data_IF_034260440234
#
_entry.id   IF_034260440234
#
_cell.length_a   1.000
_cell.length_b   1.000
_cell.length_c   1.000
_cell.angle_alpha   90.00
_cell.angle_beta   90.00
_cell.angle_gamma   90.00
#
_symmetry.space_group_name_H-M   'P 1'
#
loop_
_entity.id
_entity.type
_entity.pdbx_description
1 polymer ?
#
# COMPACT_ATOMS: atom_id res chain seq x y z
N UNK A 1 -14.71 -17.92 2.39
CA UNK A 1 -14.41 -16.23 3.00
C UNK A 1 -13.33 -16.27 3.89
N UNK A 2 -13.78 -17.75 4.85
CA UNK A 2 -12.76 -17.99 5.82
C UNK A 2 -11.26 -18.30 5.65
N UNK A 3 -11.33 -19.42 4.40
CA UNK A 3 -9.96 -19.23 4.10
C UNK A 3 -8.84 -18.11 3.58
N UNK A 4 -9.64 -17.29 2.78
CA UNK A 4 -9.04 -16.36 2.14
C UNK A 4 -8.71 -15.05 3.48
N UNK A 5 -9.53 -14.93 4.86
CA UNK A 5 -9.25 -14.30 5.27
C UNK A 5 -7.58 -14.88 6.40
N UNK A 6 -7.85 -15.98 6.69
CA UNK A 6 -6.91 -16.63 7.30
C UNK A 6 -5.35 -16.94 7.02
N UNK A 7 -5.33 -16.94 5.28
CA UNK A 7 -4.13 -17.23 4.47
C UNK A 7 -3.97 -16.06 4.20
N UNK A 8 -4.72 -14.77 3.50
CA UNK A 8 -3.77 -13.12 3.51
C UNK A 8 -3.58 -12.27 5.00
N UNK A 9 -4.50 -12.66 5.97
CA UNK A 9 -4.49 -11.87 6.95
C UNK A 9 -3.51 -12.51 8.25
N UNK A 10 -3.74 -14.16 8.26
CA UNK A 10 -2.48 -14.76 9.08
C UNK A 10 -1.02 -15.36 8.61
N UNK A 11 -1.20 -16.13 7.18
CA UNK A 11 -0.36 -17.07 7.00
C UNK A 11 0.40 -15.55 6.26
N UNK A 12 0.21 -14.98 4.74
CA UNK A 12 0.81 -13.88 4.48
C UNK A 12 1.36 -12.56 5.59
N UNK A 13 0.30 -12.04 6.24
CA UNK A 13 0.85 -10.82 7.00
C UNK A 13 1.68 -11.26 7.80
N UNK A 14 1.84 -12.79 8.54
CA UNK A 14 2.97 -13.32 9.55
C UNK A 14 3.96 -13.74 8.66
N UNK A 15 3.88 -14.18 7.81
CA UNK A 15 4.90 -14.61 6.99
C UNK A 15 5.84 -13.23 6.23
N UNK A 16 5.06 -12.13 5.73
CA UNK A 16 6.01 -11.03 5.30
C UNK A 16 6.45 -10.00 6.58
N UNK A 17 5.84 -10.38 7.93
CA UNK A 17 5.76 -9.47 8.98
C UNK A 17 7.56 -10.95 9.30
N UNK A 18 7.47 -11.80 9.36
CA UNK A 18 8.71 -12.53 9.38
C UNK A 18 9.98 -12.30 8.62
N UNK A 19 9.63 -12.24 7.45
CA UNK A 19 10.53 -11.27 6.47
C UNK A 19 11.42 -10.26 6.95
N UNK A 20 10.24 -9.36 7.17
CA UNK A 20 10.67 -7.84 7.33
C UNK A 20 11.51 -8.18 8.54
N UNK A 21 11.01 -8.66 9.89
CA UNK A 21 11.60 -9.15 11.44
C UNK A 21 13.00 -9.79 10.84
N UNK A 22 13.47 -10.81 9.73
CA UNK A 22 14.92 -11.18 9.54
C UNK A 22 16.00 -9.98 9.21
N UNK A 23 14.94 -9.45 8.02
CA UNK A 23 15.87 -8.59 7.34
C UNK A 23 16.30 -7.36 8.18
N UNK A 24 15.01 -6.86 9.80
CA UNK A 24 15.59 -5.90 10.66
C UNK A 24 16.94 -6.54 11.95
N UNK A 25 16.68 -7.90 12.32
CA UNK A 25 17.76 -8.56 13.29
C UNK A 25 18.72 -9.72 12.92
N UNK A 26 18.43 -10.28 11.76
CA UNK A 26 19.44 -11.09 11.37
C UNK A 26 20.26 -10.86 10.31
N UNK A 27 19.75 -10.94 9.14
CA UNK A 27 20.14 -10.14 7.91
C UNK A 27 19.65 -8.55 7.56
N UNK A 28 20.80 -8.00 8.59
CA UNK A 28 20.49 -7.03 8.28
C UNK A 28 20.48 -5.94 7.53
N UNK A 29 19.52 -5.15 6.57
CA UNK A 29 20.47 -3.99 5.13
C UNK A 29 20.84 -2.79 5.84
N UNK A 30 22.44 -2.58 5.65
CA UNK A 30 23.05 -1.34 5.64
C UNK A 30 22.02 -0.27 4.66
N UNK A 31 22.82 0.91 5.31
CA UNK A 31 22.63 1.90 4.02
C UNK A 31 23.52 2.20 3.31
N UNK A 32 22.90 2.66 1.82
CA UNK A 32 23.95 2.83 0.95
C UNK A 32 23.99 1.83 -0.22
N UNK A 33 23.60 0.71 0.16
CA UNK A 33 22.92 -0.38 -0.81
C UNK A 33 22.66 0.18 -2.26
N UNK A 34 22.42 1.02 -2.46
CA UNK A 34 21.92 1.91 -3.88
C UNK A 34 22.43 3.39 -3.61
N UNK A 35 22.86 4.12 -4.91
CA UNK A 35 23.30 4.84 -5.32
C UNK A 35 21.98 6.62 -5.49
N UNK A 36 21.80 7.79 -5.52
CA UNK A 36 21.20 8.66 -5.64
C UNK A 36 20.15 8.48 -7.00
N UNK A 37 21.19 8.33 -8.09
CA UNK A 37 20.71 7.52 -9.43
C UNK A 37 20.58 6.67 -9.47
N UNK A 38 20.12 5.36 -8.83
CA UNK A 38 19.41 4.23 -8.82
C UNK A 38 18.59 4.27 -9.18
N UNK A 39 17.83 3.67 -10.42
CA UNK A 39 16.29 3.27 -10.63
C UNK A 39 15.52 3.18 -9.54
N UNK A 40 15.53 2.91 -8.80
CA UNK A 40 14.37 2.68 -7.39
C UNK A 40 14.55 4.05 -6.23
N UNK A 41 15.62 4.62 -6.33
CA UNK A 41 15.68 5.98 -6.05
C UNK A 41 14.85 7.26 -6.81
N UNK A 42 15.10 7.42 -8.00
CA UNK A 42 14.87 8.19 -8.72
C UNK A 42 13.19 8.08 -9.64
N UNK A 43 13.14 6.60 -9.61
CA UNK A 43 11.71 6.25 -10.53
C UNK A 43 11.41 6.19 -11.34
N UNK A 44 13.09 6.56 -12.60
CA UNK A 44 13.20 6.59 -14.05
C UNK A 44 13.60 5.48 -14.81
N UNK A 45 13.27 4.89 -15.94
CA UNK A 45 13.63 3.68 -16.70
C UNK A 45 14.99 4.18 -17.23
N UNK A 46 16.10 2.94 -16.95
CA UNK A 46 17.51 3.76 -17.21
C UNK A 46 17.68 3.55 -18.92
N UNK A 47 16.74 3.80 -19.88
CA UNK A 47 17.12 3.62 -21.12
C UNK A 47 16.09 5.06 -21.61
N UNK A 48 15.18 5.65 -21.10
CA UNK A 48 14.24 6.59 -21.52
C UNK A 48 14.21 7.37 -20.45
N UNK A 49 15.06 7.58 -19.26
CA UNK A 49 14.91 8.54 -18.69
C UNK A 49 13.51 9.13 -18.05
N UNK A 50 12.48 8.37 -18.57
CA UNK A 50 10.81 8.53 -18.04
C UNK A 50 10.55 7.95 -16.70
N UNK A 51 9.64 8.40 -15.99
CA UNK A 51 8.82 8.05 -15.03
C UNK A 51 8.52 6.03 -15.21
N UNK A 52 9.24 4.89 -14.31
CA UNK A 52 8.22 3.88 -14.59
C UNK A 52 6.93 3.90 -14.05
N UNK A 53 6.37 4.10 -13.75
CA UNK A 53 4.71 4.44 -12.89
C UNK A 53 3.64 4.17 -14.21
N UNK A 54 3.88 5.54 -14.79
CA UNK A 54 2.81 5.41 -15.90
C UNK A 54 2.60 4.22 -16.35
N UNK A 55 4.15 3.12 -17.54
CA UNK A 55 4.42 2.62 -17.68
C UNK A 55 3.39 0.74 -17.11
N UNK A 56 3.69 1.53 -16.06
CA UNK A 56 3.52 -0.13 -14.86
C UNK A 56 1.92 -0.12 -14.38
N UNK A 57 0.95 0.79 -15.08
CA UNK A 57 -0.41 0.57 -15.05
C UNK A 57 -1.06 -1.33 -15.66
N UNK A 58 -1.43 -1.64 -15.12
CA UNK A 58 -1.66 -2.87 -15.13
C UNK A 58 -3.33 -2.93 -15.87
N UNK A 59 -4.22 -1.86 -14.90
CA UNK A 59 -5.86 -2.31 -15.47
C UNK A 59 -6.19 -0.73 -15.09
N UNK A 60 -6.58 -0.21 -15.64
CA UNK A 60 -7.81 1.34 -15.37
C UNK A 60 -9.10 1.01 -16.05
N UNK A 61 -9.77 1.68 -14.72
CA UNK A 61 -11.58 1.94 -15.25
C UNK A 61 -11.42 3.03 -16.11
N UNK A 62 -12.15 3.21 -17.09
CA UNK A 62 -12.95 4.53 -17.67
C UNK A 62 -13.07 5.67 -16.90
N UNK A 63 -12.68 7.21 -17.02
CA UNK A 63 -12.69 7.81 -15.98
C UNK A 63 -14.04 8.46 -16.11
N UNK A 64 -14.43 7.94 -14.88
CA UNK A 64 -15.97 8.38 -14.27
C UNK A 64 -16.04 9.58 -14.08
N UNK A 65 -17.57 10.15 -14.43
CA UNK A 65 -18.09 11.24 -14.37
C UNK A 65 -18.31 12.36 -13.10
N UNK A 66 -18.77 11.24 -12.11
CA UNK A 66 -19.40 11.70 -10.98
C UNK A 66 -18.37 12.28 -10.20
N UNK A 67 -16.95 12.46 -10.15
CA UNK A 67 -16.18 13.70 -9.67
C UNK A 67 -15.51 14.74 -10.38
N UNK A 68 -16.47 15.05 -11.93
CA UNK A 68 -16.09 15.94 -12.83
C UNK A 68 -17.21 16.89 -12.36
N UNK A 69 -17.55 17.27 -10.92
CA UNK A 69 -17.99 18.85 -10.63
C UNK A 69 -17.44 19.51 -11.43
N UNK A 70 -18.03 20.83 -11.97
CA UNK A 70 -17.53 21.52 -12.56
C UNK A 70 -16.40 22.62 -12.31
N UNK A 71 -16.34 22.17 -11.02
CA UNK A 71 -14.77 23.14 -10.55
C UNK A 71 -13.76 22.31 -10.06
N UNK A 72 -14.12 20.58 -9.92
CA UNK A 72 -12.66 19.81 -9.73
C UNK A 72 -12.52 19.12 -11.15
N UNK A 73 -11.29 19.53 -11.53
CA UNK A 73 -10.52 19.33 -12.74
C UNK A 73 -9.34 17.89 -11.94
N UNK A 74 -10.37 16.32 -12.38
CA UNK A 74 -9.39 15.39 -12.00
C UNK A 74 -7.77 15.30 -12.49
N UNK A 75 -6.41 15.36 -11.61
CA UNK A 75 -5.04 15.21 -12.24
C UNK A 75 -5.27 13.57 -13.14
N UNK A 76 -4.52 13.68 -14.42
CA UNK A 76 -4.09 12.61 -15.36
C UNK A 76 -3.80 11.22 -14.25
N UNK A 77 -4.02 10.13 -14.93
CA UNK A 77 -3.59 9.06 -14.19
C UNK A 77 -2.00 8.73 -14.03
N UNK A 78 -1.12 9.68 -15.14
CA UNK A 78 0.39 9.69 -15.02
C UNK A 78 0.80 10.03 -13.43
N UNK A 79 0.13 11.68 -13.30
CA UNK A 79 0.47 12.56 -12.35
C UNK A 79 0.14 11.94 -10.87
N UNK A 80 -1.08 11.12 -11.14
CA UNK A 80 -1.62 10.14 -9.92
C UNK A 80 -0.72 9.56 -9.34
N UNK A 81 -0.12 8.45 -10.41
CA UNK A 81 0.37 7.67 -10.14
C UNK A 81 2.04 8.16 -10.03
N UNK A 82 1.96 8.79 -10.79
CA UNK A 82 3.59 9.61 -10.65
C UNK A 82 3.96 9.92 -8.72
N UNK A 83 2.87 10.80 -8.40
CA UNK A 83 2.79 11.26 -6.89
C UNK A 83 2.55 10.12 -5.89
N UNK A 84 2.09 8.91 -6.24
CA UNK A 84 2.32 7.65 -5.73
C UNK A 84 3.89 7.11 -5.19
N UNK A 85 4.11 6.79 -6.63
CA UNK A 85 5.24 6.62 -7.37
C UNK A 85 6.79 7.41 -6.59
N UNK A 86 6.83 8.74 -6.77
CA UNK A 86 7.68 9.72 -6.16
C UNK A 86 7.79 9.33 -4.78
N UNK A 87 6.78 9.54 -4.04
CA UNK A 87 6.20 9.54 -2.30
C UNK A 87 7.24 8.40 -1.79
N UNK A 88 6.63 7.18 -2.67
CA UNK A 88 7.62 5.69 -2.05
C UNK A 88 8.76 5.31 -2.73
N UNK A 89 9.82 6.52 -3.57
CA UNK A 89 10.85 6.51 -3.95
C UNK A 89 11.69 7.78 -3.01
N UNK A 90 10.96 8.42 -2.47
CA UNK A 90 11.38 9.07 -1.32
C UNK A 90 12.08 8.02 -0.34
N UNK A 91 11.39 7.25 0.17
CA UNK A 91 11.42 6.52 1.03
C UNK A 91 12.55 5.52 0.85
N UNK A 92 13.39 5.51 -0.51
CA UNK A 92 14.13 4.67 -0.96
C UNK A 92 15.47 5.25 -0.94
N UNK A 93 14.93 6.93 -0.99
CA UNK A 93 16.44 7.35 -0.86
C UNK A 93 16.61 7.92 0.44
N UNK A 94 15.94 7.73 1.25
CA UNK A 94 16.36 7.97 2.60
C UNK A 94 17.77 6.66 3.11
N UNK A 95 18.08 6.06 2.41
CA UNK A 95 18.77 4.96 2.71
C UNK A 95 19.62 4.84 1.65
N UNK A 96 19.94 6.11 0.70
CA UNK A 96 20.31 5.80 -0.37
C UNK A 96 21.91 6.61 -0.03
N UNK A 97 23.04 6.03 -0.19
CA UNK A 97 24.56 6.41 -0.39
C UNK A 97 24.55 8.18 -0.22
N UNK A 98 24.93 9.26 0.67
CA UNK A 98 24.82 10.13 0.64
C UNK A 98 26.56 10.43 1.18
N UNK A 99 27.16 11.58 0.44
CA UNK A 99 28.51 12.00 1.37
C UNK A 99 28.45 12.04 2.53
N UNK A 100 29.06 11.58 3.81
CA UNK A 100 29.10 11.95 4.83
C UNK A 100 28.37 12.73 5.95
N UNK A 101 27.36 12.41 6.40
CA UNK A 101 27.13 13.22 7.33
C UNK A 101 26.93 12.55 8.42
N UNK A 102 28.15 12.88 9.68
CA UNK A 102 28.34 12.06 10.76
C UNK A 102 27.68 11.91 11.13
N UNK A 103 26.51 11.76 11.64
CA UNK A 103 25.32 11.53 12.47
C UNK A 103 24.17 11.20 11.89
N UNK A 104 24.29 11.29 9.99
CA UNK A 104 23.19 10.97 9.69
C UNK A 104 22.26 11.84 9.54
N UNK A 105 21.16 11.87 8.32
CA UNK A 105 19.69 12.34 8.60
C UNK A 105 19.25 11.62 10.00
N UNK A 106 18.24 12.26 10.90
CA UNK A 106 17.40 11.87 11.79
C UNK A 106 16.23 10.97 10.91
N UNK A 107 17.39 9.63 11.31
CA UNK A 107 16.21 8.54 10.69
C UNK A 107 15.31 7.64 11.72
N UNK A 108 13.50 8.10 10.73
CA UNK A 108 12.27 7.45 11.26
C UNK A 108 12.51 5.99 11.02
N UNK A 109 13.27 5.35 10.04
CA UNK A 109 12.35 4.14 9.26
C UNK A 109 13.83 2.91 9.05
N UNK A 110 13.68 1.73 9.65
CA UNK A 110 15.03 0.98 9.28
C UNK A 110 15.11 1.02 8.00
N UNK A 111 16.34 0.94 7.53
CA UNK A 111 17.02 0.85 5.75
C UNK A 111 16.03 -0.12 4.93
N UNK A 112 15.96 -1.49 5.87
CA UNK A 112 14.95 -3.12 5.25
C UNK A 112 13.92 -1.91 4.91
N UNK A 113 13.39 -1.40 5.45
CA UNK A 113 11.33 -0.85 5.25
C UNK A 113 12.00 0.24 4.10
N UNK A 114 13.14 0.68 3.79
CA UNK A 114 12.90 1.96 2.84
C UNK A 114 13.50 0.77 2.20
N UNK A 115 14.14 -0.20 1.81
CA UNK A 115 14.30 -0.63 0.30
C UNK A 115 13.37 -1.31 -0.34
N UNK A 116 12.50 -2.10 0.51
CA UNK A 116 11.45 -3.04 0.06
C UNK A 116 10.62 -1.83 -0.50
N UNK A 117 10.10 -0.54 -0.38
CA UNK A 117 9.72 0.20 -1.33
C UNK A 117 10.12 0.54 -2.93
N UNK A 118 11.62 -0.05 -2.76
CA UNK A 118 12.13 -0.14 -4.53
C UNK A 118 10.90 -1.03 -5.05
N UNK A 119 11.27 -1.94 -4.80
CA UNK A 119 10.48 -3.47 -5.27
C UNK A 119 8.72 -2.86 -5.08
N UNK A 120 8.59 -2.13 -4.69
CA UNK A 120 6.98 -1.99 -4.34
C UNK A 120 6.52 -1.05 -5.40
N UNK A 121 7.56 0.16 -5.56
CA UNK A 121 6.92 1.14 -6.70
C UNK A 121 7.27 1.31 -7.88
N UNK A 122 8.66 0.60 -8.14
CA UNK A 122 9.46 0.74 -9.28
C UNK A 122 9.07 -0.49 -10.04
N UNK A 123 9.14 -1.87 -9.35
CA UNK A 123 8.86 -3.36 -10.10
C UNK A 123 7.06 -3.33 -9.96
N UNK A 124 6.50 -2.75 -9.06
CA UNK A 124 4.91 -2.81 -8.72
C UNK A 124 4.19 -2.50 -9.88
N UNK A 125 3.07 -3.31 -10.15
CA UNK A 125 1.94 -3.12 -11.06
C UNK A 125 0.99 -2.20 -10.07
N UNK A 126 0.22 -1.42 -11.07
CA UNK A 126 -1.18 -0.72 -10.35
C UNK A 126 -2.27 -0.85 -11.01
N UNK A 127 -3.38 -1.02 -10.43
CA UNK A 127 -4.62 -1.08 -10.86
C UNK A 127 -5.17 0.07 -10.50
N UNK A 128 -5.83 0.76 -11.31
CA UNK A 128 -6.26 2.23 -11.28
C UNK A 128 -7.79 2.33 -10.97
N UNK A 129 -8.43 3.13 -9.81
CA UNK A 129 -9.93 3.01 -10.22
C UNK A 129 -9.80 4.42 -9.72
N UNK A 130 -11.47 4.63 -9.96
CA UNK A 130 -12.61 5.79 -9.77
C UNK A 130 -12.48 5.90 -8.27
N UNK A 131 -13.49 4.83 -7.91
CA UNK A 131 -13.83 5.02 -6.26
C UNK A 131 -14.14 3.31 -5.81
N UNK A 132 -14.59 3.62 -4.47
CA UNK A 132 -14.60 1.86 -3.93
C UNK A 132 -15.29 0.67 -4.12
N UNK A 133 -16.20 1.50 -4.60
CA UNK A 133 -17.65 1.04 -4.96
C UNK A 133 -17.46 0.84 -6.40
N UNK A 134 -17.02 1.18 -7.36
CA UNK A 134 -16.25 0.83 -8.69
C UNK A 134 -14.99 -0.31 -8.82
N UNK A 135 -14.06 -0.29 -7.83
CA UNK A 135 -13.59 -1.13 -7.98
C UNK A 135 -13.85 -2.71 -7.42
N UNK A 136 -14.83 -2.81 -6.22
CA UNK A 136 -15.65 -3.17 -5.39
C UNK A 136 -16.97 -4.25 -6.73
N UNK A 137 -17.06 -3.54 -7.45
CA UNK A 137 -17.72 -4.08 -9.09
C UNK A 137 -16.84 -5.61 -9.63
N UNK A 138 -15.53 -5.03 -9.77
CA UNK A 138 -14.54 -5.78 -10.48
C UNK A 138 -14.33 -6.62 -10.04
N UNK A 139 -13.61 -6.41 -8.60
CA UNK A 139 -12.81 -6.99 -7.69
C UNK A 139 -13.88 -8.71 -7.03
N UNK A 140 -15.35 -8.24 -7.05
CA UNK A 140 -16.57 -9.38 -7.15
C UNK A 140 -16.51 -9.97 -8.13
N UNK A 141 -15.96 -9.53 -9.38
CA UNK A 141 -15.77 -11.06 -10.44
C UNK A 141 -14.83 -11.71 -10.06
N UNK A 142 -15.19 -12.93 -10.21
CA UNK A 142 -14.16 -14.41 -10.13
C UNK A 142 -13.33 -14.04 -11.39
N UNK A 143 -13.43 -13.60 -12.41
CA UNK A 143 -13.01 -13.57 -13.22
C UNK A 143 -11.36 -12.50 -13.44
N UNK A 144 -11.92 -11.26 -12.55
CA UNK A 144 -11.06 -10.17 -12.46
C UNK A 144 -9.82 -10.38 -11.86
N UNK A 145 -10.55 -11.11 -10.50
CA UNK A 145 -9.42 -11.90 -9.07
C UNK A 145 -8.27 -13.20 -9.91
N UNK A 146 -8.59 -13.91 -10.87
CA UNK A 146 -8.35 -14.81 -11.29
C UNK A 146 -7.08 -14.63 -12.20
N UNK A 147 -7.52 -13.20 -12.30
CA UNK A 147 -6.73 -12.13 -13.76
C UNK A 147 -5.66 -11.86 -13.06
N UNK A 148 -6.04 -10.96 -11.85
CA UNK A 148 -4.94 -10.46 -10.99
C UNK A 148 -4.14 -11.22 -10.35
N UNK A 149 -4.32 -12.80 -9.84
CA UNK A 149 -3.63 -13.53 -9.59
C UNK A 149 -2.46 -14.35 -10.54
N UNK A 150 -3.16 -14.46 -11.73
CA UNK A 150 -2.66 -14.28 -13.24
C UNK A 150 -1.04 -13.90 -12.95
N UNK A 151 -1.50 -12.26 -13.55
CA UNK A 151 -0.71 -11.04 -13.16
C UNK A 151 0.51 -11.20 -11.98
N UNK A 152 -0.06 -11.53 -10.75
CA UNK A 152 0.90 -11.82 -9.62
C UNK A 152 1.88 -13.06 -9.99
N UNK A 153 1.25 -14.18 -9.96
CA UNK A 153 2.08 -15.23 -10.26
C UNK A 153 2.83 -15.44 -11.37
N UNK A 154 2.56 -14.15 -12.48
CA UNK A 154 3.66 -14.45 -14.00
C UNK A 154 4.98 -13.34 -13.78
N UNK A 155 4.28 -12.17 -13.27
CA UNK A 155 4.92 -11.27 -13.33
C UNK A 155 5.85 -10.95 -11.65
N UNK A 156 5.24 -11.89 -10.90
CA UNK A 156 5.75 -11.71 -9.97
C UNK A 156 6.22 -10.84 -8.93
N UNK A 157 5.12 -9.36 -9.02
CA UNK A 157 5.10 -7.75 -8.99
C UNK A 157 4.05 -7.87 -7.66
N UNK A 158 4.90 -7.13 -6.62
CA UNK A 158 3.94 -6.02 -6.31
C UNK A 158 2.81 -5.46 -6.63
N UNK A 159 1.37 -5.79 -6.16
CA UNK A 159 0.56 -5.08 -6.90
C UNK A 159 -0.19 -3.48 -5.97
N UNK A 160 -0.46 -2.43 -6.47
CA UNK A 160 -0.84 -1.45 -5.80
C UNK A 160 -2.70 -1.20 -5.93
N UNK A 161 -3.21 -1.09 -5.65
CA UNK A 161 -4.74 -0.38 -6.17
C UNK A 161 -4.33 1.32 -5.63
N UNK A 162 -4.91 1.63 -6.84
CA UNK A 162 -5.17 3.14 -6.28
C UNK A 162 -6.07 4.30 -6.78
N UNK A 163 -6.94 4.94 -6.20
CA UNK A 163 -8.20 5.58 -6.07
C UNK A 163 -7.77 6.86 -6.72
N UNK A 164 -8.82 7.40 -7.98
CA UNK A 164 -8.65 8.72 -8.15
C UNK A 164 -9.09 9.81 -7.55
N UNK A 165 -10.32 9.22 -6.87
CA UNK A 165 -11.08 10.58 -6.06
C UNK A 165 -10.35 10.30 -4.89
N UNK A 166 -9.18 11.63 -4.48
CA UNK A 166 -8.53 11.95 -2.66
C UNK A 166 -9.69 11.96 -1.85
N UNK A 167 -10.65 12.77 -2.07
CA UNK A 167 -11.28 13.07 -1.22
C UNK A 167 -12.27 11.86 -0.53
N UNK A 168 -12.18 10.91 0.00
CA UNK A 168 -12.61 9.54 0.58
C UNK A 168 -13.10 9.50 1.75
N UNK A 169 -14.33 8.53 1.89
CA UNK A 169 -15.05 8.17 3.14
C UNK A 169 -13.73 7.26 3.87
N UNK A 170 -13.41 7.34 4.96
CA UNK A 170 -12.44 6.75 5.79
C UNK A 170 -13.29 5.48 6.22
N UNK A 171 -14.67 5.07 6.40
CA UNK A 171 -14.93 4.20 6.85
C UNK A 171 -15.85 2.83 5.47
N UNK A 172 -15.84 4.01 4.44
CA UNK A 172 -15.79 3.21 3.20
C UNK A 172 -14.95 2.23 2.48
N UNK A 173 -13.49 3.21 3.24
CA UNK A 173 -12.35 2.59 2.53
C UNK A 173 -12.12 1.25 3.66
N UNK A 174 -12.33 1.50 5.01
CA UNK A 174 -12.19 0.09 5.96
C UNK A 174 -12.70 -0.75 5.59
N UNK A 175 -14.22 -0.40 4.64
CA UNK A 175 -14.69 -1.91 4.45
C UNK A 175 -14.52 -2.22 3.12
N UNK A 176 -14.15 -1.23 2.02
CA UNK A 176 -13.44 -2.05 0.98
C UNK A 176 -12.14 -2.85 0.94
N UNK A 177 -11.45 -2.10 2.28
CA UNK A 177 -10.13 -3.05 2.34
C UNK A 177 -10.09 -4.05 2.90
N UNK A 178 -11.31 -4.10 4.01
CA UNK A 178 -12.07 -5.66 4.28
C UNK A 178 -12.42 -6.56 3.88
N UNK A 179 -12.72 -6.20 2.42
CA UNK A 179 -13.31 -7.11 1.73
C UNK A 179 -12.07 -7.42 0.74
N UNK A 180 -11.25 -6.75 0.21
CA UNK A 180 -10.31 -6.76 -0.72
C UNK A 180 -9.57 -8.49 0.62
N UNK A 181 -9.03 -8.20 1.72
CA UNK A 181 -8.82 -9.26 2.33
C UNK A 181 -9.30 -10.03 2.66
N UNK A 182 -10.77 -10.17 2.08
CA UNK A 182 -11.43 -11.79 2.61
C UNK A 182 -11.57 -12.00 1.05
N UNK A 183 -11.22 -11.48 0.23
CA UNK A 183 -11.81 -12.18 -1.36
C UNK A 183 -10.32 -12.49 -2.11
N UNK A 184 -8.89 -11.84 -1.55
CA UNK A 184 -7.60 -11.99 -2.48
C UNK A 184 -6.88 -12.78 -1.04
N UNK A 185 -5.83 -14.37 -1.52
CA UNK A 185 -5.03 -14.67 -0.41
C UNK A 185 -4.34 -13.99 0.01
N UNK A 186 -3.72 -12.50 -0.02
CA UNK A 186 -3.21 -11.91 0.24
C UNK A 186 -2.92 -11.13 0.92
N UNK A 187 -1.95 -10.49 2.22
CA UNK A 187 -2.36 -9.37 3.03
C UNK A 187 -2.36 -7.89 1.90
N UNK A 188 -2.99 -6.50 2.67
CA UNK A 188 -3.49 -5.87 2.07
C UNK A 188 -3.05 -4.66 2.74
N UNK A 189 -1.96 -3.66 2.27
CA UNK A 189 -1.73 -2.56 3.32
C UNK A 189 -2.50 -1.36 2.81
N UNK A 190 -3.46 -0.46 4.00
CA UNK A 190 -4.09 0.79 3.71
C UNK A 190 -3.11 1.47 3.82
N UNK A 191 -3.32 2.57 2.86
CA UNK A 191 -2.53 4.53 2.64
C UNK A 191 -3.04 4.94 2.25
N UNK A 192 -3.53 6.57 2.56
CA UNK A 192 -4.46 6.98 2.16
C UNK A 192 -4.19 8.73 2.25
N UNK A 193 -4.82 9.66 1.62
CA UNK A 193 -4.41 11.27 2.19
C UNK A 193 -4.87 11.78 2.96
N UNK A 194 -6.05 11.57 4.09
CA UNK A 194 -7.19 11.64 4.79
C UNK A 194 -6.55 11.08 6.69
N UNK A 195 -7.07 10.30 7.27
CA UNK A 195 -7.18 10.34 8.80
C UNK A 195 -6.88 8.57 8.69
N UNK A 196 -5.64 8.33 9.10
CA UNK A 196 -5.38 7.20 9.36
C UNK A 196 -6.88 5.89 9.64
N UNK A 197 -6.99 4.94 8.28
CA UNK A 197 -7.73 4.09 8.72
C UNK A 197 -6.60 2.83 8.83
N UNK A 198 -7.54 1.72 9.67
CA UNK A 198 -7.06 0.76 10.44
C UNK A 198 -5.58 1.08 10.57
N UNK A 199 -4.41 0.27 9.65
CA UNK A 199 -2.71 0.28 10.02
C UNK A 199 -2.04 1.28 9.01
N UNK A 200 -3.25 2.18 8.26
CA UNK A 200 -2.51 2.66 7.18
C UNK A 200 -1.91 3.93 7.84
N UNK A 201 -0.82 4.33 6.52
CA UNK A 201 -0.18 5.45 6.67
C UNK A 201 -0.34 5.96 5.27
N UNK A 202 -0.14 7.65 5.81
CA UNK A 202 0.53 8.65 4.87
C UNK A 202 0.51 8.45 3.29
N UNK A 203 -0.45 8.75 2.20
CA UNK A 203 -0.12 8.66 0.95
C UNK A 203 -0.46 9.51 0.02
N UNK A 204 -0.20 9.73 -0.97
CA UNK A 204 -0.98 11.43 -1.90
C UNK A 204 -2.00 10.91 -2.38
N UNK A 205 -1.89 9.78 -2.34
CA UNK A 205 -3.76 9.21 -2.61
C UNK A 205 -4.09 8.02 -1.70
N UNK A 206 -5.69 8.08 -1.45
CA UNK A 206 -5.77 6.43 -1.24
C UNK A 206 -5.28 5.03 -2.38
N UNK A 207 -5.13 4.26 -1.58
CA UNK A 207 -3.84 2.79 -2.12
C UNK A 207 -4.29 2.20 -1.41
N UNK A 208 -4.66 0.72 -1.90
CA UNK A 208 -4.18 -0.51 -1.09
C UNK A 208 -3.17 -1.35 -1.46
N UNK A 209 -1.88 -1.61 -0.77
CA UNK A 209 -0.72 -2.40 -1.86
C UNK A 209 -1.42 -3.93 -1.25
N UNK A 210 -1.19 -4.50 -2.11
CA UNK A 210 -1.68 -5.83 -2.25
C UNK A 210 -0.52 -6.65 -1.85
N UNK A 211 -0.13 -6.91 -0.69
CA UNK A 211 1.55 -7.84 -0.53
C UNK A 211 1.87 -9.39 -0.50
N UNK A 212 2.22 -9.52 -1.71
CA UNK A 212 1.96 -11.19 -1.88
C UNK A 212 3.32 -11.68 -2.16
N UNK A 213 4.58 -10.89 -1.55
CA UNK A 213 6.13 -11.38 -1.07
C UNK A 213 6.70 -11.42 -1.97
N UNK A 214 6.35 -10.97 -3.17
CA UNK A 214 7.23 -10.85 -4.23
C UNK A 214 8.58 -10.15 -4.35
N UNK A 215 8.70 -8.95 -2.82
CA UNK A 215 9.58 -7.83 -2.71
C UNK A 215 10.28 -8.59 -1.91
N UNK A 216 10.30 -9.54 -1.45
CA UNK A 216 11.31 -10.55 -0.67
C UNK A 216 12.51 -10.85 -1.83
N UNK A 217 12.80 -11.34 -2.77
CA UNK A 217 13.16 -11.72 -3.23
C UNK A 217 14.30 -10.69 -4.06
N UNK A 218 13.40 -9.69 -4.57
CA UNK A 218 14.45 -8.46 -4.85
C UNK A 218 15.32 -7.48 -3.84
N UNK A 219 14.99 -7.42 -2.45
CA UNK A 219 15.67 -6.69 -1.80
C UNK A 219 16.56 -8.09 -1.05
N UNK A 220 16.28 -9.22 -1.15
CA UNK A 220 17.37 -10.53 -0.73
C UNK A 220 18.59 -9.99 -1.71
N UNK A 221 18.04 -10.04 -3.47
CA UNK A 221 19.07 -9.78 -4.19
C UNK A 221 19.97 -8.34 -4.38
N UNK A 222 19.48 -7.29 -3.68
CA UNK A 222 20.04 -6.14 -2.80
C UNK A 222 20.57 -5.92 -2.21
N UNK A 223 20.08 -6.76 -1.40
CA UNK A 223 21.25 -7.11 0.30
C UNK A 223 22.76 -7.56 -0.10
N UNK A 224 22.67 -8.95 -1.28
CA UNK A 224 24.03 -9.58 -1.99
C UNK A 224 24.34 -8.71 -3.00
N UNK A 225 24.13 -7.39 -3.00
CA UNK A 225 24.84 -6.42 -4.30
C UNK A 225 24.65 -6.44 -5.82
N UNK A 226 23.75 -7.03 -5.86
CA UNK A 226 22.92 -7.32 -7.38
C UNK A 226 22.09 -6.06 -7.16
N UNK A 227 22.61 -4.60 -8.07
CA UNK A 227 21.59 -3.85 -8.19
C UNK A 227 20.80 -3.48 -9.27
N UNK A 228 21.40 -4.35 -10.19
CA UNK A 228 21.63 -4.30 -11.40
C UNK A 228 20.16 -4.68 -12.05
N UNK A 229 19.73 -6.06 -11.72
CA UNK A 229 18.78 -7.25 -12.14
C UNK A 229 17.46 -6.96 -11.37
N UNK A 230 17.53 -5.80 -10.35
CA UNK A 230 16.53 -6.17 -9.27
C UNK A 230 15.50 -4.66 -9.98
N UNK A 231 16.23 -4.21 -11.27
CA UNK A 231 15.38 -3.03 -11.60
C UNK A 231 14.87 -3.96 -12.84
N UNK A 232 13.34 -4.02 -12.88
CA UNK A 232 12.60 -4.59 -13.95
C UNK A 232 12.60 -3.59 -14.94
N UNK A 233 12.21 -4.45 -16.23
CA UNK A 233 11.13 -3.43 -17.14
C UNK A 233 9.85 -2.89 -16.86
N UNK A 234 9.20 -2.12 -17.91
CA UNK A 234 8.17 -1.91 -17.64
C UNK A 234 7.32 -3.08 -17.51
N UNK A 235 5.64 -2.86 -17.38
CA UNK A 235 4.98 -3.87 -17.67
C UNK A 235 4.83 -4.12 -18.97
N UNK A 236 3.98 -5.19 -19.96
CA UNK A 236 3.33 -4.77 -21.01
C UNK A 236 1.71 -4.98 -20.60
N UNK A 237 0.96 -3.84 -20.52
CA UNK A 237 -0.22 -3.77 -20.14
C UNK A 237 -1.02 -4.97 -20.66
N UNK A 238 -0.41 -4.63 -22.29
CA UNK A 238 -1.58 -5.61 -22.98
C UNK A 238 -2.02 -6.88 -23.29
N UNK A 239 -1.34 -7.35 -22.14
CA UNK A 239 -1.13 -9.00 -21.62
C UNK A 239 -2.25 -9.37 -20.90
N UNK A 240 -2.40 -7.70 -20.17
CA UNK A 240 -3.01 -8.70 -18.76
C UNK A 240 -4.72 -7.77 -18.99
N UNK A 241 -5.60 -8.22 -18.15
CA UNK A 241 -7.01 -7.64 -18.06
C UNK A 241 -7.78 -7.33 -19.67
N UNK A 242 -7.63 -8.19 -20.44
CA UNK A 242 -7.85 -8.14 -21.76
C UNK A 242 -9.52 -8.29 -21.99
N UNK A 243 -10.10 -9.31 -20.64
CA UNK A 243 -12.02 -9.48 -21.18
C UNK A 243 -12.43 -8.10 -20.40
N UNK A 244 -14.14 -8.62 -21.09
CA UNK A 244 -15.21 -7.47 -19.93
C UNK A 244 -14.95 -8.01 -18.98
N UNK A 245 -14.84 -7.26 -17.52
CA UNK A 245 -14.63 -7.47 -16.64
C UNK A 245 -16.07 -6.65 -15.29
N UNK A 246 -16.31 -6.81 -14.61
CA UNK A 246 -17.25 -6.34 -13.35
C UNK A 246 -18.63 -7.00 -13.53
N UNK A 247 -19.16 -7.05 -12.34
CA UNK A 247 -20.16 -7.77 -12.25
C UNK A 247 -21.46 -6.61 -11.33
N UNK A 248 -22.40 -6.16 -11.49
CA UNK A 248 -23.54 -5.60 -10.64
C UNK A 248 -22.96 -5.73 -9.23
N UNK A 249 -23.53 -4.24 -9.07
CA UNK A 249 -22.31 -4.49 -7.54
C UNK A 249 -23.75 -4.69 -6.73
N UNK A 250 -23.09 -5.52 -4.78
CA UNK A 250 -23.10 -5.13 -3.85
C UNK A 250 -23.03 -4.49 -2.67
N UNK A 251 -23.89 -4.03 -2.09
CA UNK A 251 -23.16 -3.49 -0.53
C UNK A 251 -22.64 -4.02 0.33
N UNK A 252 -21.26 -3.70 0.84
CA UNK A 252 -20.63 -4.11 1.64
C UNK A 252 -21.21 -5.53 2.82
N UNK A 253 -21.23 -6.82 2.75
CA UNK A 253 -21.84 -7.61 3.80
C UNK A 253 -21.51 -7.21 5.45
N UNK A 254 -22.52 -7.76 6.28
CA UNK A 254 -22.41 -7.36 7.64
C UNK A 254 -20.90 -7.81 8.08
N UNK A 255 -20.53 -9.51 7.62
CA UNK A 255 -19.31 -9.91 8.15
C UNK A 255 -17.70 -9.16 7.20
N UNK A 256 -18.07 -8.15 5.91
CA UNK A 256 -16.74 -7.43 5.66
C UNK A 256 -16.59 -6.16 6.44
N UNK A 257 -17.83 -5.55 7.30
CA UNK A 257 -18.42 -4.54 8.19
C UNK A 257 -17.58 -4.56 9.37
N UNK A 258 -17.68 -5.90 9.67
CA UNK A 258 -17.65 -6.73 11.26
C UNK A 258 -15.78 -7.15 10.87
N UNK A 259 -15.41 -7.50 9.79
CA UNK A 259 -13.90 -7.77 9.70
C UNK A 259 -13.00 -6.31 9.86
N UNK A 260 -13.74 -5.06 9.09
CA UNK A 260 -13.10 -3.78 9.11
C UNK A 260 -13.22 -3.18 10.88
N UNK A 261 -14.24 -3.69 11.54
CA UNK A 261 -14.59 -3.27 12.89
C UNK A 261 -13.47 -3.63 13.69
N UNK A 262 -13.38 -4.96 13.62
CA UNK A 262 -12.47 -5.62 14.17
C UNK A 262 -10.61 -5.40 14.07
N UNK A 263 -10.36 -5.07 12.90
CA UNK A 263 -8.81 -4.72 12.48
C UNK A 263 -9.10 -3.37 13.14
N UNK A 264 -9.55 -2.31 13.01
CA UNK A 264 -9.60 -0.83 13.52
C UNK A 264 -9.54 -0.95 15.01
N UNK A 265 -10.31 -2.25 15.71
CA UNK A 265 -10.27 -1.72 17.53
C UNK A 265 -8.97 -2.40 17.85
N UNK A 266 -8.67 -3.52 17.23
CA UNK A 266 -7.34 -3.61 17.14
C UNK A 266 -6.11 -3.02 16.96
N UNK A 267 -5.91 -2.41 16.00
CA UNK A 267 -5.18 -1.79 15.63
C UNK A 267 -5.05 -0.07 16.57
N UNK A 268 -6.15 0.11 16.75
CA UNK A 268 -6.43 1.10 17.61
C UNK A 268 -5.94 0.89 19.13
N UNK A 269 -6.26 0.05 19.85
CA UNK A 269 -5.76 -0.68 21.25
C UNK A 269 -4.47 -0.68 20.97
N UNK A 270 -3.38 -0.54 19.99
CA UNK A 270 -2.15 -0.53 20.40
C UNK A 270 -1.36 0.86 19.91
N UNK A 271 -2.45 1.67 19.83
CA UNK A 271 -1.86 3.16 20.01
C UNK A 271 -0.75 3.67 19.02
N UNK A 272 0.01 3.98 19.71
CA UNK A 272 1.42 4.47 19.30
C UNK A 272 2.67 3.33 19.49
N UNK A 273 2.01 2.31 19.69
CA UNK A 273 3.21 1.17 19.24
C UNK A 273 2.96 0.68 17.98
N UNK A 274 2.29 1.38 17.16
CA UNK A 274 2.33 0.94 15.92
C UNK A 274 1.05 0.30 15.24
N UNK A 275 0.61 0.24 13.93
CA UNK A 275 -0.55 -0.77 13.31
C UNK A 275 0.12 -2.06 12.44
N UNK A 276 1.64 -1.89 12.36
CA UNK A 276 2.56 -2.93 11.96
C UNK A 276 3.54 -3.23 12.99
N UNK A 277 3.95 -4.45 13.10
CA UNK A 277 4.79 -4.98 14.04
C UNK A 277 5.81 -4.60 14.09
N UNK A 278 6.21 -3.47 13.36
CA UNK A 278 8.21 -3.21 13.22
C UNK A 278 8.31 -1.62 13.29
N UNK A 279 6.61 -1.32 13.55
CA UNK A 279 6.90 0.51 13.70
C UNK A 279 7.00 0.58 14.74
N UNK A 280 7.17 1.16 15.90
CA UNK A 280 7.17 1.57 17.13
C UNK A 280 7.06 3.20 16.97
N UNK A 281 5.86 3.76 17.03
CA UNK A 281 5.34 5.24 16.52
C UNK A 281 6.23 6.44 17.85
N UNK A 282 6.18 5.61 18.83
CA UNK A 282 6.61 6.05 19.83
C UNK A 282 8.17 7.29 19.77
N UNK A 283 9.05 5.80 18.38
CA UNK A 283 10.32 6.53 18.11
C UNK A 283 10.05 6.92 17.12
N UNK A 284 8.77 7.33 16.44
CA UNK A 284 8.95 7.50 14.94
C UNK A 284 8.25 8.96 14.91
N UNK A 285 7.16 9.51 15.61
CA UNK A 285 6.43 10.23 16.11
C UNK A 285 6.64 11.13 17.77
N UNK A 286 7.87 10.92 18.20
CA UNK A 286 8.79 11.62 19.26
C UNK A 286 7.33 12.28 20.02
N UNK A 287 7.73 13.91 19.10
CA UNK A 287 7.16 14.97 19.86
C UNK A 287 5.34 14.76 19.61
N UNK A 288 5.62 13.97 18.90
CA UNK A 288 3.83 13.76 19.14
C UNK A 288 3.12 12.72 20.10
N UNK A 289 4.25 11.79 20.20
CA UNK A 289 3.77 11.11 21.60
C UNK A 289 3.91 11.76 22.87
N UNK A 290 5.22 12.28 22.73
CA UNK A 290 4.99 13.46 24.36
C UNK A 290 3.83 14.56 24.45
N UNK A 291 3.59 15.02 23.25
CA UNK A 291 2.13 15.66 23.61
C UNK A 291 1.06 15.06 24.19
N UNK A 292 1.35 14.06 23.55
CA UNK A 292 -0.07 12.86 24.36
C UNK A 292 0.01 12.56 25.24
N UNK A 293 1.27 12.10 25.76
CA UNK A 293 1.23 12.01 26.86
C UNK A 293 0.98 13.31 28.06
N UNK A 294 1.14 14.45 27.65
CA UNK A 294 1.31 15.87 28.86
C UNK A 294 0.00 16.09 28.26
N UNK A 295 -1.07 16.06 27.11
CA UNK A 295 -2.28 16.54 27.09
C UNK A 295 -3.29 15.70 26.76
N UNK A 296 -2.93 14.86 26.39
CA UNK A 296 -4.26 13.96 25.65
C UNK A 296 -4.32 13.83 24.41
N UNK A 297 -3.88 15.40 23.72
CA UNK A 297 -4.16 15.71 22.44
C UNK A 297 -3.03 14.93 21.30
N UNK A 298 -3.82 14.92 20.10
CA UNK A 298 -3.14 14.02 18.99
C UNK A 298 -2.57 12.16 19.40
N UNK A 299 -3.95 11.97 20.16
CA UNK A 299 -3.77 10.52 20.41
C UNK A 299 -3.54 9.97 18.85
N UNK A 300 -3.69 8.54 18.99
CA UNK A 300 -3.38 7.48 17.37
C UNK A 300 -4.68 7.47 16.89
N UNK A 301 -4.06 8.34 15.82
CA UNK A 301 -4.99 9.23 14.37
C UNK A 301 -6.06 8.01 14.09
N UNK A 302 -6.59 7.17 14.01
CA UNK A 302 -7.48 6.34 13.68
C UNK A 302 -8.75 6.50 13.28
N UNK A 303 -9.17 6.02 12.49
CA UNK A 303 -10.75 6.97 12.23
C UNK A 303 -11.80 5.71 12.98
N UNK A 304 -12.43 5.74 13.58
CA UNK A 304 -13.57 5.24 14.39
C UNK A 304 -14.33 4.23 13.45
N UNK A 305 -14.35 2.76 13.39
CA UNK A 305 -15.04 2.01 12.45
C UNK A 305 -16.79 2.14 13.63
N UNK A 306 -17.73 2.12 12.86
CA UNK A 306 -18.93 1.34 13.58
C UNK A 306 -19.26 -0.06 13.93
N UNK A 307 -19.36 -0.15 14.87
CA UNK A 307 -19.40 -1.85 15.55
C UNK A 307 -21.19 -2.15 14.75
N UNK A 308 -21.00 -3.12 13.65
CA UNK A 308 -22.08 -3.70 12.72
C UNK A 308 -22.91 -4.62 13.73
N UNK A 309 -22.47 -5.21 14.67
CA UNK A 309 -23.36 -5.74 15.73
C UNK A 309 -24.26 -4.58 16.56
N UNK A 310 -23.82 -3.53 16.95
CA UNK A 310 -24.52 -2.50 17.80
C UNK A 310 -26.35 -2.33 16.66
N UNK A 311 -27.20 -2.83 16.86
CA UNK A 311 -28.37 -2.43 16.74
C UNK A 311 -28.26 -0.65 16.42
N UNK A 312 -28.45 -0.20 15.64
CA UNK A 312 -28.89 0.98 16.43
C UNK A 312 -30.01 1.14 17.31
N UNK A 313 -29.85 1.40 18.83
CA UNK A 313 -30.76 1.57 19.59
C UNK A 313 -31.38 2.97 19.42
N UNK A 314 -31.70 3.07 18.42
CA UNK A 314 -32.64 4.53 17.44
C UNK A 314 -34.03 4.27 17.29
N UNK A 315 -34.57 4.26 18.43
CA UNK A 315 -35.76 4.84 18.08
C UNK A 315 -36.07 6.46 17.78
#
# INVERSE_FOLDING_TARGET
MSQNVFRGGFIHNTGGALNVMRLLSVHKMPAGLVTLDHPWVTGLMPAEQEPVWPSNIAFRTPLGTEWAKAEYAPETDDAIVGKVGRFLAAMVRKSAAVPEIPQGTSRRMPHAINYLHGAVHYNGATLLFNTFQEALTYFADTRFRKELRRLIKEERREVTLVFRERNYDPVEFAYFSAFVMSHVPWFANVNGAQRKVMWGNPSPYPAVNIINGSWVADTDRLRHGDKTSIVRPPLNPALYFRGEYGVPTRSYTSSERLHAYLINKWVSRRGFRGGLYFVDRRRIEADRFQRYQATGEGGPDNHPIPNPLRRHQQR
#
